data_IF_367480900630
#
_entry.id   IF_367480900630
#
_cell.length_a   1.000
_cell.length_b   1.000
_cell.length_c   1.000
_cell.angle_alpha   90.00
_cell.angle_beta   90.00
_cell.angle_gamma   90.00
#
_symmetry.space_group_name_H-M   'P 1'
#
loop_
_entity.id
_entity.type
_entity.pdbx_description
1 polymer ?
#
# COMPACT_ATOMS: atom_id res chain seq x y z
N UNK A 1 8.86 -5.94 -1.79
CA UNK A 1 10.37 -5.98 -1.36
C UNK A 1 10.18 -7.04 -0.41
N UNK A 2 9.54 -7.19 0.21
CA UNK A 2 9.78 -8.25 2.02
C UNK A 2 9.01 -9.68 1.21
N UNK A 3 8.39 -9.73 0.27
CA UNK A 3 7.44 -10.97 -0.15
C UNK A 3 9.13 -11.60 -1.07
N UNK A 4 9.81 -10.81 -1.84
CA UNK A 4 10.82 -11.98 -2.87
C UNK A 4 12.13 -12.13 -1.82
N UNK A 5 12.37 -11.08 -1.13
CA UNK A 5 13.34 -11.33 0.28
C UNK A 5 12.64 -12.52 1.20
N UNK A 6 11.52 -12.57 0.96
CA UNK A 6 11.06 -14.27 2.24
C UNK A 6 11.35 -15.13 1.13
N UNK A 7 10.72 -15.41 0.16
CA UNK A 7 10.95 -16.37 -0.61
C UNK A 7 12.60 -16.87 -1.21
N UNK A 8 12.83 -16.06 -0.96
CA UNK A 8 14.96 -15.36 -1.69
C UNK A 8 15.43 -16.44 0.42
N UNK A 9 14.96 -16.11 0.74
CA UNK A 9 15.60 -16.64 2.54
C UNK A 9 14.88 -17.66 2.96
N UNK A 10 13.51 -18.22 2.03
CA UNK A 10 13.01 -19.79 2.58
C UNK A 10 13.50 -20.66 2.05
N UNK A 11 14.22 -20.07 0.40
CA UNK A 11 14.73 -21.29 -0.36
C UNK A 11 16.68 -21.42 -0.07
N UNK A 12 16.77 -20.24 0.22
CA UNK A 12 18.22 -20.50 0.61
C UNK A 12 18.42 -21.17 1.85
N UNK A 13 17.42 -21.07 3.23
CA UNK A 13 17.56 -22.06 4.36
C UNK A 13 17.37 -23.38 4.11
N UNK A 14 15.79 -23.71 3.64
CA UNK A 14 15.60 -24.99 3.16
C UNK A 14 16.49 -25.61 2.04
N UNK A 15 17.38 -25.11 0.94
CA UNK A 15 18.44 -25.95 0.61
C UNK A 15 19.76 -26.17 1.23
N UNK A 16 19.68 -25.44 2.74
CA UNK A 16 20.97 -26.08 3.57
C UNK A 16 20.50 -26.63 4.28
N UNK A 17 19.51 -26.64 4.66
CA UNK A 17 18.59 -27.81 5.47
C UNK A 17 19.18 -29.59 5.03
N UNK A 18 18.38 -29.26 3.34
CA UNK A 18 18.23 -30.27 2.52
C UNK A 18 19.81 -31.23 2.56
N UNK A 19 20.94 -30.05 2.00
CA UNK A 19 22.05 -30.55 2.51
C UNK A 19 22.97 -30.88 3.23
N UNK A 20 22.65 -30.06 4.66
CA UNK A 20 22.40 -31.02 5.75
C UNK A 20 22.06 -32.73 5.84
N UNK A 21 20.39 -32.83 5.19
CA UNK A 21 20.07 -33.72 5.47
C UNK A 21 20.77 -35.17 4.52
N UNK A 22 21.18 -34.50 3.48
CA UNK A 22 22.00 -35.41 2.61
C UNK A 22 23.50 -36.07 3.23
N UNK A 23 24.17 -35.19 4.28
CA UNK A 23 25.37 -35.45 4.50
C UNK A 23 25.42 -36.89 5.11
N UNK A 24 26.87 -37.71 4.75
CA UNK A 24 27.07 -38.63 5.01
C UNK A 24 26.77 -39.12 6.66
N UNK A 25 27.03 -38.17 7.41
CA UNK A 25 26.50 -38.20 8.75
C UNK A 25 25.27 -38.87 9.14
N UNK A 26 24.52 -37.95 8.57
CA UNK A 26 22.97 -38.25 8.67
C UNK A 26 22.42 -39.38 8.55
N UNK A 27 23.13 -39.59 6.41
CA UNK A 27 22.52 -40.63 6.04
C UNK A 27 22.93 -41.97 7.23
N UNK A 28 24.11 -42.30 7.87
CA UNK A 28 24.26 -43.32 8.59
C UNK A 28 22.92 -43.36 10.14
N UNK A 29 23.00 -41.99 10.64
CA UNK A 29 22.05 -42.06 12.05
C UNK A 29 20.88 -42.87 11.17
N UNK A 30 20.31 -42.58 10.14
CA UNK A 30 18.92 -42.85 9.32
C UNK A 30 19.18 -44.81 9.08
N UNK A 31 20.20 -44.91 9.45
CA UNK A 31 20.09 -46.32 8.36
C UNK A 31 20.41 -47.31 9.96
N UNK A 32 21.38 -47.07 10.83
CA UNK A 32 21.15 -47.15 12.51
C UNK A 32 19.90 -47.17 12.70
N UNK A 33 18.42 -46.01 12.64
CA UNK A 33 17.86 -45.84 13.12
C UNK A 33 16.23 -46.95 12.31
N UNK A 34 16.79 -46.93 11.44
CA UNK A 34 15.95 -48.22 10.71
C UNK A 34 16.54 -49.72 11.16
N UNK A 35 17.57 -50.11 11.20
CA UNK A 35 18.34 -51.40 11.29
C UNK A 35 17.56 -51.59 13.01
N UNK A 36 17.54 -50.58 14.23
CA UNK A 36 17.04 -50.71 15.60
C UNK A 36 15.27 -50.59 15.39
N UNK A 37 14.88 -50.44 14.08
CA UNK A 37 12.86 -50.46 13.81
C UNK A 37 13.00 -49.30 15.38
N UNK A 38 13.58 -47.90 15.51
CA UNK A 38 12.99 -47.09 15.93
C UNK A 38 11.91 -46.51 15.53
N UNK A 39 10.93 -45.93 16.97
CA UNK A 39 9.51 -45.40 16.65
C UNK A 39 9.87 -43.86 15.62
N UNK A 40 10.89 -43.69 15.69
CA UNK A 40 11.14 -42.20 15.32
C UNK A 40 11.49 -42.02 13.73
N UNK A 41 12.09 -42.94 13.15
CA UNK A 41 12.05 -43.24 11.35
C UNK A 41 11.25 -42.83 10.64
N UNK A 42 9.63 -43.16 11.03
CA UNK A 42 8.56 -42.79 10.24
C UNK A 42 8.39 -41.12 10.10
N UNK A 43 8.13 -40.52 11.38
CA UNK A 43 7.85 -38.98 11.43
C UNK A 43 9.17 -38.45 11.15
N UNK A 44 10.42 -38.66 11.11
CA UNK A 44 11.33 -38.16 10.68
C UNK A 44 11.64 -38.00 9.17
N UNK A 45 11.16 -39.61 8.36
CA UNK A 45 11.12 -39.57 7.02
C UNK A 45 9.90 -38.61 6.48
N UNK A 46 8.81 -38.22 7.23
CA UNK A 46 7.63 -37.34 7.02
C UNK A 46 8.41 -36.00 7.06
N UNK A 47 8.96 -35.63 7.95
CA UNK A 47 9.46 -34.11 7.84
C UNK A 47 10.76 -33.80 6.81
N UNK A 48 11.38 -35.33 6.04
CA UNK A 48 12.16 -34.74 5.19
C UNK A 48 11.38 -34.75 4.02
N UNK A 49 10.49 -35.70 4.26
CA UNK A 49 9.27 -34.91 2.41
C UNK A 49 9.06 -33.83 2.63
N UNK A 50 8.57 -33.16 3.67
CA UNK A 50 7.57 -31.91 3.53
C UNK A 50 8.69 -31.28 3.56
N UNK A 51 10.37 -31.28 3.79
CA UNK A 51 11.11 -30.33 3.21
C UNK A 51 11.52 -30.45 2.26
N UNK A 52 11.77 -31.07 1.95
CA UNK A 52 11.66 -31.68 -0.21
C UNK A 52 10.62 -30.66 -0.88
N UNK A 53 9.66 -30.81 -0.09
CA UNK A 53 8.20 -30.38 -1.11
C UNK A 53 8.38 -29.11 -0.78
N UNK A 54 8.39 -28.19 0.51
CA UNK A 54 8.87 -27.36 0.94
C UNK A 54 9.93 -26.55 0.01
N UNK A 55 10.85 -26.91 -0.36
CA UNK A 55 12.57 -26.81 -0.95
C UNK A 55 11.98 -26.34 -2.29
N UNK A 56 10.92 -27.58 -2.84
CA UNK A 56 10.98 -27.33 -4.19
C UNK A 56 9.79 -25.88 -4.71
N UNK A 57 8.72 -25.85 -4.07
CA UNK A 57 8.35 -24.50 -3.48
C UNK A 57 8.49 -23.51 -3.87
N UNK A 58 9.74 -23.23 -2.85
CA UNK A 58 10.36 -21.96 -2.72
C UNK A 58 10.96 -21.13 -3.69
N UNK A 59 11.86 -22.58 -4.15
CA UNK A 59 12.95 -22.49 -5.37
C UNK A 59 12.62 -22.07 -6.55
N UNK A 60 11.02 -22.59 -6.75
CA UNK A 60 9.89 -22.19 -7.80
C UNK A 60 9.87 -20.82 -7.71
N UNK A 61 9.01 -20.36 -7.16
CA UNK A 61 8.23 -19.11 -6.15
C UNK A 61 9.51 -18.02 -5.77
N UNK A 62 10.75 -18.74 -5.64
CA UNK A 62 12.18 -17.51 -5.97
C UNK A 62 12.18 -17.50 -7.75
N UNK A 63 12.12 -18.21 -8.39
CA UNK A 63 12.43 -18.44 -9.88
C UNK A 63 11.23 -17.52 -10.61
N UNK A 64 10.20 -17.32 -9.98
CA UNK A 64 9.34 -16.78 -10.78
C UNK A 64 9.20 -15.26 -10.69
N UNK A 65 9.50 -15.45 -8.92
CA UNK A 65 9.34 -13.83 -8.51
C UNK A 65 10.29 -13.05 -9.33
N UNK A 66 11.24 -13.74 -9.01
CA UNK A 66 12.60 -12.92 -9.63
C UNK A 66 12.86 -11.46 -10.96
N UNK A 67 11.87 -11.81 -11.88
CA UNK A 67 11.83 -10.92 -12.96
C UNK A 67 10.74 -9.51 -12.06
N UNK A 68 10.23 -9.54 -11.29
CA UNK A 68 9.24 -8.53 -10.44
C UNK A 68 10.50 -7.65 -9.79
N UNK A 69 11.28 -8.32 -9.18
CA UNK A 69 12.63 -7.75 -8.22
C UNK A 69 13.33 -6.16 -9.25
N UNK A 70 13.28 -6.40 -10.25
CA UNK A 70 13.78 -5.09 -11.29
C UNK A 70 12.46 -4.17 -11.49
N UNK A 71 11.20 -4.83 -11.47
CA UNK A 71 10.33 -3.62 -11.06
C UNK A 71 9.71 -3.05 -9.88
N UNK A 72 10.11 -3.45 -9.11
CA UNK A 72 10.17 -3.68 -7.30
C UNK A 72 11.19 -2.05 -6.79
N UNK A 73 12.02 -2.30 -7.56
CA UNK A 73 13.37 -1.49 -7.60
C UNK A 73 13.09 -0.16 -7.87
N UNK A 74 12.42 -0.40 -9.30
CA UNK A 74 12.03 0.82 -9.97
C UNK A 74 10.71 1.48 -9.35
N UNK A 75 10.14 0.61 -8.71
CA UNK A 75 9.07 1.55 -8.13
C UNK A 75 9.59 2.42 -6.53
N UNK A 76 10.36 1.63 -5.98
CA UNK A 76 11.17 2.02 -5.07
C UNK A 76 11.88 3.35 -5.10
N UNK A 77 12.84 3.23 -6.33
CA UNK A 77 13.59 4.41 -6.89
C UNK A 77 12.85 5.53 -7.30
N UNK A 78 11.60 5.49 -7.93
CA UNK A 78 10.93 6.47 -8.56
C UNK A 78 10.70 7.72 -7.53
N UNK A 79 11.05 8.75 -8.01
CA UNK A 79 10.81 9.83 -7.58
C UNK A 79 9.27 10.65 -7.67
N UNK A 80 9.20 10.40 -8.57
CA UNK A 80 7.39 11.30 -8.96
C UNK A 80 6.10 10.19 -8.85
N UNK A 81 5.14 10.99 -8.64
CA UNK A 81 4.07 9.82 -8.82
C UNK A 81 3.58 9.38 -10.33
N UNK A 82 4.14 10.49 -11.32
CA UNK A 82 3.73 10.11 -12.61
C UNK A 82 4.94 9.03 -13.33
N UNK A 83 6.09 8.64 -12.69
CA UNK A 83 6.85 8.11 -12.75
C UNK A 83 6.85 6.80 -12.68
N UNK A 84 6.11 6.48 -11.17
CA UNK A 84 5.11 5.42 -10.97
C UNK A 84 4.07 4.53 -11.72
N UNK A 85 3.16 5.68 -12.01
CA UNK A 85 1.89 5.18 -12.52
C UNK A 85 2.12 4.68 -13.83
N UNK A 86 3.47 4.84 -14.21
CA UNK A 86 3.69 4.16 -16.19
C UNK A 86 4.86 2.53 -15.74
N UNK A 87 4.61 2.38 -14.73
CA UNK A 87 4.69 1.02 -14.08
C UNK A 87 4.03 0.13 -14.04
N UNK A 88 2.96 0.39 -13.54
CA UNK A 88 1.53 -0.88 -13.41
C UNK A 88 1.34 -1.46 -14.03
N UNK A 89 1.57 -1.23 -15.60
CA UNK A 89 1.02 -1.64 -16.60
C UNK A 89 2.01 -3.06 -16.79
N UNK A 90 3.28 -2.56 -16.39
CA UNK A 90 5.06 -3.92 -16.39
C UNK A 90 4.48 -4.56 -15.63
N UNK A 91 3.92 -4.34 -14.25
CA UNK A 91 3.70 -4.82 -12.89
C UNK A 91 2.75 -5.74 -13.02
N UNK A 92 1.90 -5.31 -13.11
CA UNK A 92 0.03 -6.28 -13.51
C UNK A 92 0.82 -7.27 -14.97
N UNK A 93 1.51 -7.06 -15.69
CA UNK A 93 0.95 -7.96 -17.09
C UNK A 93 2.24 -8.90 -16.42
N UNK A 94 3.37 -8.67 -15.53
CA UNK A 94 4.42 -10.06 -15.10
C UNK A 94 3.68 -10.38 -14.01
N UNK A 95 3.03 -10.31 -13.25
CA UNK A 95 2.22 -10.93 -12.01
C UNK A 95 1.48 -11.56 -12.92
N UNK A 96 0.36 -11.49 -14.04
CA UNK A 96 -0.45 -12.64 -14.82
C UNK A 96 0.78 -13.25 -15.13
N UNK A 97 1.83 -13.13 -16.07
CA UNK A 97 2.70 -14.35 -16.58
C UNK A 97 3.13 -15.46 -15.38
N UNK A 98 3.83 -14.85 -14.11
CA UNK A 98 3.61 -15.69 -13.46
C UNK A 98 2.29 -16.67 -12.58
N UNK A 99 1.45 -15.87 -12.66
CA UNK A 99 0.47 -16.56 -12.39
C UNK A 99 -0.18 -18.04 -13.47
N UNK A 100 0.26 -17.34 -14.64
CA UNK A 100 0.26 -18.52 -15.91
C UNK A 100 1.09 -19.08 -15.94
N UNK A 101 2.36 -19.59 -15.25
CA UNK A 101 3.45 -20.09 -15.72
C UNK A 101 3.84 -20.62 -14.32
N UNK A 102 3.87 -20.24 -13.50
CA UNK A 102 4.29 -20.71 -11.84
C UNK A 102 3.10 -22.16 -11.27
N UNK A 103 3.97 -23.12 -10.93
CA UNK A 103 2.97 -24.04 -10.35
C UNK A 103 2.90 -24.14 -8.82
N UNK A 104 3.63 -23.17 -8.09
CA UNK A 104 2.90 -22.96 -6.53
C UNK A 104 2.66 -21.47 -5.99
N UNK A 105 3.01 -20.49 -6.98
CA UNK A 105 2.82 -19.22 -6.68
C UNK A 105 1.31 -18.51 -7.00
N UNK A 106 0.46 -19.29 -8.39
CA UNK A 106 -0.78 -19.32 -8.68
C UNK A 106 -1.66 -19.83 -7.71
N UNK A 107 -1.85 -19.05 -6.04
CA UNK A 107 -2.76 -19.27 -5.18
C UNK A 107 -3.32 -17.77 -4.52
N UNK A 108 -4.41 -17.41 -4.62
CA UNK A 108 -5.00 -16.11 -4.38
C UNK A 108 -4.45 -15.81 -3.38
N UNK A 109 -4.04 -16.54 -1.99
CA UNK A 109 -3.01 -15.85 -1.05
C UNK A 109 -1.91 -15.01 -1.00
N UNK A 110 -1.35 -15.45 -2.04
CA UNK A 110 0.09 -15.27 -2.42
C UNK A 110 -0.02 -13.67 -3.15
N UNK A 111 -1.11 -14.03 -4.14
CA UNK A 111 -1.40 -12.55 -5.02
C UNK A 111 -1.80 -11.53 -3.74
N UNK A 112 -2.19 -11.62 -3.13
CA UNK A 112 -3.08 -11.22 -2.12
C UNK A 112 -1.73 -10.03 -1.09
N UNK A 113 -0.86 -10.80 -0.83
CA UNK A 113 0.30 -10.28 -0.36
C UNK A 113 1.14 -9.43 -1.15
N UNK A 114 1.33 -9.51 -2.38
CA UNK A 114 2.07 -8.84 -3.50
C UNK A 114 1.04 -7.82 -3.75
N UNK A 115 -0.01 -7.72 -4.04
CA UNK A 115 -0.89 -6.74 -4.54
C UNK A 115 -0.91 -5.74 -3.09
N UNK A 116 -1.03 -5.91 -1.97
CA UNK A 116 -0.90 -4.81 -0.42
C UNK A 116 0.14 -4.72 -0.36
N UNK A 117 1.32 -5.13 -0.87
CA UNK A 117 3.08 -4.70 -1.05
C UNK A 117 3.32 -3.69 -2.42
N UNK A 118 2.44 -3.74 -3.04
CA UNK A 118 2.33 -2.65 -4.53
C UNK A 118 1.51 -1.60 -3.63
N UNK A 119 0.18 -1.81 -3.24
CA UNK A 119 -0.21 -0.57 -2.30
C UNK A 119 0.12 0.15 -1.75
N UNK A 120 0.94 -0.23 -0.84
CA UNK A 120 1.42 0.51 0.24
C UNK A 120 2.85 0.87 0.05
N UNK A 121 3.54 0.66 -0.92
CA UNK A 121 4.05 1.33 -1.43
C UNK A 121 3.96 2.55 -2.39
N UNK A 122 2.70 2.19 -2.74
CA UNK A 122 2.14 3.90 -3.37
C UNK A 122 1.57 4.90 -2.27
N UNK A 123 1.22 4.28 -1.45
CA UNK A 123 0.58 5.27 -0.26
C UNK A 123 1.70 5.69 0.18
N UNK A 124 2.65 4.93 0.03
CA UNK A 124 4.35 5.53 0.64
C UNK A 124 5.01 6.86 -0.16
N UNK A 125 4.92 6.87 -1.21
CA UNK A 125 5.32 7.48 -2.16
C UNK A 125 4.33 8.78 -2.43
N UNK A 126 3.17 8.59 -2.38
CA UNK A 126 2.06 9.50 -2.14
C UNK A 126 2.02 10.38 -0.67
N UNK A 127 2.19 9.73 -0.15
CA UNK A 127 2.73 10.66 1.69
C UNK A 127 4.11 11.59 1.50
N UNK A 128 5.03 10.70 0.90
CA UNK A 128 6.04 11.02 -0.07
C UNK A 128 6.34 12.43 -0.19
N UNK A 129 5.18 12.71 -0.91
CA UNK A 129 4.76 13.67 -2.33
C UNK A 129 3.95 15.02 -1.50
N UNK A 130 3.05 14.28 -0.69
CA UNK A 130 2.05 15.09 0.21
C UNK A 130 1.88 14.61 1.72
N UNK A 131 2.87 15.35 2.61
CA UNK A 131 2.49 15.38 4.10
C UNK A 131 1.77 16.42 4.70
N UNK A 132 1.70 15.91 6.07
CA UNK A 132 0.67 17.00 6.80
C UNK A 132 1.24 18.58 6.91
N UNK A 133 2.41 18.12 7.16
CA UNK A 133 3.18 19.59 7.05
C UNK A 133 3.42 20.28 5.98
N UNK A 134 3.59 19.74 4.97
CA UNK A 134 3.95 20.05 3.78
C UNK A 134 2.55 20.92 3.15
N UNK A 135 1.93 20.36 3.78
CA UNK A 135 0.11 20.78 3.41
C UNK A 135 -0.26 22.22 4.09
N UNK A 136 0.44 21.95 5.29
CA UNK A 136 0.23 23.25 5.83
C UNK A 136 0.80 24.11 5.91
N UNK A 137 2.35 23.77 5.37
CA UNK A 137 3.11 25.01 5.03
C UNK A 137 2.53 25.76 3.48
N UNK A 138 1.91 24.57 2.16
CA UNK A 138 1.25 25.27 1.40
C UNK A 138 0.19 26.46 1.74
N UNK A 139 -0.72 25.64 2.75
CA UNK A 139 -1.69 26.82 3.40
C UNK A 139 -1.57 27.69 3.57
N UNK A 140 -0.38 28.08 4.27
CA UNK A 140 0.46 29.07 4.62
C UNK A 140 0.96 30.29 4.19
N UNK A 141 0.89 29.54 3.20
CA UNK A 141 1.94 30.38 1.64
C UNK A 141 0.50 30.70 0.68
N UNK A 142 -0.42 30.45 1.08
CA UNK A 142 -1.36 30.66 0.50
C UNK A 142 -1.80 29.67 -1.04
N UNK A 143 -0.79 28.71 -1.55
CA UNK A 143 -0.52 27.96 -2.40
C UNK A 143 -1.25 27.07 -2.56
N UNK A 144 -2.68 27.34 -1.99
CA UNK A 144 -3.75 25.96 -2.13
C UNK A 144 -4.00 25.03 -3.23
N UNK A 145 -3.59 25.71 -4.78
CA UNK A 145 -4.19 25.32 -6.11
C UNK A 145 -2.80 24.12 -6.10
N UNK A 146 -1.23 24.59 -5.40
CA UNK A 146 -0.64 23.33 -5.49
C UNK A 146 -0.74 22.24 -4.91
N UNK A 147 -1.60 22.43 -3.36
CA UNK A 147 -1.48 21.41 -2.45
C UNK A 147 -2.69 20.53 -3.41
N UNK A 148 -4.12 21.17 -3.49
CA UNK A 148 -4.97 20.75 -4.59
C UNK A 148 -4.85 19.85 -5.55
N UNK A 149 -3.79 20.07 -6.56
CA UNK A 149 -2.93 19.44 -7.49
C UNK A 149 -2.67 18.54 -7.08
N UNK A 150 -1.42 18.00 -6.19
CA UNK A 150 -0.96 17.63 -5.53
C UNK A 150 -1.65 16.01 -4.90
N UNK A 151 -2.75 16.59 -4.18
CA UNK A 151 -3.66 15.74 -3.94
C UNK A 151 -4.78 14.98 -4.84
N UNK A 152 -5.04 15.35 -5.88
CA UNK A 152 -5.45 15.36 -7.20
C UNK A 152 -4.89 14.20 -7.77
N UNK A 153 -3.08 14.62 -8.05
CA UNK A 153 -1.87 13.49 -8.99
C UNK A 153 -1.99 12.05 -7.67
N UNK A 154 -2.04 12.34 -6.85
CA UNK A 154 -2.34 11.47 -5.68
C UNK A 154 -3.25 10.31 -6.27
N UNK A 155 -4.60 11.40 -5.97
CA UNK A 155 -6.09 10.20 -6.15
C UNK A 155 -5.88 9.26 -7.66
N UNK A 156 -5.43 10.49 -8.49
CA UNK A 156 -5.42 9.51 -10.10
C UNK A 156 -4.39 8.57 -10.31
N UNK A 157 -3.25 8.67 -9.85
CA UNK A 157 -2.52 7.28 -9.58
C UNK A 157 -2.97 6.58 -8.79
N UNK A 158 -3.61 6.20 -7.38
CA UNK A 158 -4.36 4.95 -6.96
C UNK A 158 -5.47 4.66 -7.54
N UNK A 159 -5.89 5.38 -8.13
CA UNK A 159 -7.39 4.71 -9.14
C UNK A 159 -6.77 4.62 -10.45
N UNK A 160 -5.80 4.74 -10.75
CA UNK A 160 -5.18 4.01 -12.49
C UNK A 160 -4.54 2.93 -11.93
N UNK A 161 -3.42 2.89 -10.81
CA UNK A 161 -3.30 1.63 -10.13
C UNK A 161 -4.44 0.36 -9.74
N UNK A 162 -5.66 0.65 -9.60
CA UNK A 162 -7.35 -0.15 -9.23
C UNK A 162 -7.25 -0.70 -10.73
N UNK A 163 -7.54 0.69 -11.63
CA UNK A 163 -7.76 0.39 -13.22
C UNK A 163 -6.99 -0.74 -13.77
N UNK A 164 -5.95 -0.16 -13.66
CA UNK A 164 -4.93 -1.29 -14.14
C UNK A 164 -5.27 -2.88 -13.27
N UNK A 165 -5.16 -2.75 -12.31
CA UNK A 165 -5.70 -4.53 -11.52
C UNK A 165 -6.63 -4.87 -12.01
N UNK A 166 -7.86 -4.28 -12.75
CA UNK A 166 -9.37 -4.82 -12.84
C UNK A 166 -8.78 -4.92 -14.36
N UNK A 167 -7.86 -4.57 -15.53
CA UNK A 167 -7.72 -4.83 -16.32
C UNK A 167 -7.38 -5.92 -16.36
N UNK A 168 -6.27 -6.49 -15.70
CA UNK A 168 -5.37 -7.81 -15.39
C UNK A 168 -6.37 -8.71 -14.92
N UNK A 169 -7.02 -8.30 -14.09
CA UNK A 169 -8.03 -9.66 -13.49
C UNK A 169 -8.85 -9.86 -14.42
N UNK A 170 -9.95 -9.08 -15.20
CA UNK A 170 -10.48 -9.51 -16.31
C UNK A 170 -9.58 -10.76 -17.81
N UNK A 171 -8.68 -10.17 -17.89
CA UNK A 171 -7.56 -10.79 -18.33
C UNK A 171 -7.36 -12.24 -18.18
N UNK A 172 -7.46 -12.30 -17.11
CA UNK A 172 -6.92 -13.51 -16.26
C UNK A 172 -8.27 -14.52 -16.56
N UNK A 173 -9.54 -13.89 -16.52
CA UNK A 173 -10.62 -14.80 -17.00
C UNK A 173 -10.50 -15.33 -18.36
N UNK A 174 -9.90 -14.69 -19.07
CA UNK A 174 -10.12 -15.54 -20.37
C UNK A 174 -8.64 -16.07 -21.52
N UNK A 175 -7.45 -15.75 -19.94
CA UNK A 175 -6.03 -15.97 -20.55
C UNK A 175 -6.03 -17.22 -19.39
N UNK A 176 -6.75 -17.72 -18.14
CA UNK A 176 -6.62 -18.64 -17.49
C UNK A 176 -7.81 -19.25 -16.77
N UNK A 177 -8.51 -20.01 -17.61
CA UNK A 177 -9.96 -20.29 -17.02
C UNK A 177 -10.28 -20.84 -16.06
N UNK A 178 -8.96 -22.02 -16.23
CA UNK A 178 -9.10 -23.14 -14.97
C UNK A 178 -8.42 -22.61 -13.52
N UNK A 179 -8.07 -20.85 -13.48
CA UNK A 179 -7.57 -20.91 -12.23
C UNK A 179 -7.26 -19.20 -12.63
N UNK A 180 -8.77 -18.40 -12.21
CA UNK A 180 -8.74 -17.36 -12.34
C UNK A 180 -8.00 -16.23 -11.21
N UNK A 181 -8.33 -14.91 -11.00
CA UNK A 181 -7.90 -14.19 -9.53
C UNK A 181 -9.52 -13.95 -9.01
N UNK A 182 -9.93 -15.21 -8.20
CA UNK A 182 -10.90 -15.07 -7.81
C UNK A 182 -10.39 -14.40 -6.45
N UNK A 183 -9.79 -13.15 -6.30
CA UNK A 183 -9.94 -12.87 -4.95
C UNK A 183 -10.83 -11.70 -4.31
N UNK A 184 -11.62 -11.41 -3.30
CA UNK A 184 -11.92 -10.40 -2.83
C UNK A 184 -11.39 -9.17 -2.57
N UNK A 185 -11.77 -8.40 -3.69
CA UNK A 185 -11.30 -6.63 -3.90
C UNK A 185 -11.07 -5.73 -2.52
N UNK A 186 -11.79 -6.14 -1.38
CA UNK A 186 -11.83 -5.19 -0.04
C UNK A 186 -10.99 -5.66 0.51
N UNK A 187 -10.28 -7.10 0.28
CA UNK A 187 -9.46 -7.36 0.77
C UNK A 187 -8.17 -7.14 0.40
N UNK A 188 -7.50 -6.72 -0.79
CA UNK A 188 -6.69 -5.98 -1.58
C UNK A 188 -6.44 -4.76 -1.25
N UNK A 189 -7.76 -3.82 -1.04
CA UNK A 189 -7.78 -2.42 -1.59
C UNK A 189 -8.04 -1.69 0.03
N UNK A 190 -8.13 -2.55 0.94
CA UNK A 190 -9.02 -1.88 2.31
C UNK A 190 -7.59 -0.59 2.66
N UNK A 191 -6.64 -0.72 2.64
CA UNK A 191 -5.44 0.46 3.26
C UNK A 191 -5.10 1.61 2.19
N UNK A 192 -5.64 1.37 0.80
CA UNK A 192 -5.89 2.37 -0.18
C UNK A 192 -7.22 2.65 -0.55
N UNK A 193 -7.97 2.54 0.19
CA UNK A 193 -9.41 2.82 0.20
C UNK A 193 -9.32 4.04 1.19
N UNK A 194 -8.79 3.51 2.26
CA UNK A 194 -8.70 4.62 3.28
C UNK A 194 -7.53 5.56 2.92
N UNK A 195 -7.06 5.54 2.35
CA UNK A 195 -5.81 6.33 1.92
C UNK A 195 -6.74 7.72 0.97
N UNK A 196 -7.42 6.77 -0.14
CA UNK A 196 -8.11 7.66 -0.77
C UNK A 196 -9.00 8.37 -0.61
N UNK A 197 -9.76 7.90 0.32
CA UNK A 197 -11.31 8.90 1.36
C UNK A 197 -10.02 9.86 1.96
N UNK A 198 -9.05 9.24 2.66
CA UNK A 198 -8.57 10.40 3.52
C UNK A 198 -7.69 11.80 2.50
N UNK A 199 -7.54 11.51 1.23
CA UNK A 199 -7.21 12.30 0.45
C UNK A 199 -8.34 13.12 0.12
N UNK A 200 -10.07 12.40 -0.05
CA UNK A 200 -10.62 13.23 -0.31
C UNK A 200 -11.58 14.19 0.95
N UNK A 201 -10.85 13.47 1.91
CA UNK A 201 -11.04 14.60 3.50
C UNK A 201 -10.16 15.74 3.49
N UNK A 202 -9.10 15.48 3.35
CA UNK A 202 -7.90 16.55 3.40
C UNK A 202 -8.37 17.72 1.88
N UNK A 203 -9.15 17.27 0.79
CA UNK A 203 -9.26 18.39 -0.36
C UNK A 203 -10.61 19.24 0.31
N UNK A 204 -11.31 18.25 0.59
CA UNK A 204 -12.52 19.18 1.19
C UNK A 204 -12.13 20.08 2.41
N UNK A 205 -11.12 20.08 3.04
CA UNK A 205 -10.48 20.79 4.23
C UNK A 205 -9.85 21.72 3.38
N UNK A 206 -8.90 21.83 2.51
CA UNK A 206 -7.99 22.61 1.34
C UNK A 206 -9.17 23.71 1.09
N UNK A 207 -10.35 22.93 0.30
CA UNK A 207 -11.32 23.43 -0.19
C UNK A 207 -12.40 24.63 0.88
N UNK A 208 -12.45 24.37 1.76
CA UNK A 208 -13.29 24.88 2.88
C UNK A 208 -12.05 26.12 3.46
N UNK A 209 -10.99 25.53 4.06
CA UNK A 209 -10.18 27.19 4.10
C UNK A 209 -9.86 28.24 2.95
N UNK A 210 -10.00 27.24 1.34
CA UNK A 210 -9.61 28.61 0.39
C UNK A 210 -11.34 29.53 -0.04
N UNK A 211 -12.37 29.11 0.70
CA UNK A 211 -13.64 29.67 1.09
C UNK A 211 -13.81 30.81 1.82
N UNK A 212 -13.18 30.35 2.84
CA UNK A 212 -12.93 31.02 4.25
C UNK A 212 -12.07 32.48 4.13
N UNK A 213 -10.73 31.89 3.60
CA UNK A 213 -9.80 33.01 3.76
C UNK A 213 -10.23 34.39 2.20
N UNK A 214 -11.56 34.04 1.46
CA UNK A 214 -12.47 35.27 0.97
C UNK A 214 -12.82 36.26 1.45
N UNK A 215 -13.56 35.38 2.81
CA UNK A 215 -13.96 35.84 3.80
C UNK A 215 -13.24 36.88 4.29
N UNK A 216 -12.08 37.02 5.01
CA UNK A 216 -10.99 37.92 5.38
C UNK A 216 -11.17 39.36 4.81
N UNK A 217 -11.38 39.42 3.36
CA UNK A 217 -11.09 40.36 2.24
C UNK A 217 -12.44 41.03 2.15
N UNK A 218 -13.31 40.26 2.46
CA UNK A 218 -14.97 41.35 2.20
C UNK A 218 -15.47 41.97 2.81
N UNK A 219 -15.74 43.23 2.83
CA UNK A 219 -16.11 44.29 3.30
C UNK A 219 -18.14 44.03 2.81
N UNK A 220 -18.75 44.41 3.86
CA UNK A 220 -20.14 44.50 3.40
C UNK A 220 -20.56 46.08 2.90
N UNK A 221 -20.65 46.34 2.12
CA UNK A 221 -21.56 47.90 2.41
C UNK A 221 -23.07 48.30 2.43
N UNK A 222 -23.21 49.80 2.65
CA UNK A 222 -24.62 49.71 2.71
C UNK A 222 -24.53 50.26 4.97
N UNK A 223 -26.37 50.07 4.91
CA UNK A 223 -26.89 50.73 6.00
C UNK A 223 -26.52 49.97 7.32
N UNK A 224 -26.34 48.45 7.13
CA UNK A 224 -26.23 47.49 8.02
C UNK A 224 -24.76 47.19 7.72
N UNK A 225 -23.97 47.48 7.20
CA UNK A 225 -22.79 47.03 6.22
C UNK A 225 -21.62 47.17 7.52
N UNK A 226 -21.53 47.65 8.23
CA UNK A 226 -20.61 47.62 9.43
C UNK A 226 -20.67 46.56 10.57
N UNK A 227 -22.06 46.11 10.49
CA UNK A 227 -22.50 44.76 11.49
C UNK A 227 -22.09 43.88 11.11
N UNK A 228 -22.62 43.47 9.50
CA UNK A 228 -22.24 42.17 9.01
C UNK A 228 -20.81 42.50 8.52
N UNK A 229 -19.66 43.35 8.13
CA UNK A 229 -18.49 43.25 8.05
C UNK A 229 -17.96 42.43 9.55
N UNK A 230 -18.44 43.32 10.60
CA UNK A 230 -17.76 42.88 12.21
C UNK A 230 -17.83 41.18 12.31
N UNK A 231 -19.48 40.88 11.81
CA UNK A 231 -19.60 39.30 12.22
C UNK A 231 -19.27 38.74 10.79
N UNK A 232 -18.72 38.77 10.20
CA UNK A 232 -17.92 37.88 8.93
C UNK A 232 -16.80 37.98 9.58
N UNK A 233 -16.07 39.07 10.03
CA UNK A 233 -14.87 38.95 10.29
C UNK A 233 -14.45 38.13 11.76
N UNK A 234 -15.65 38.02 12.68
CA UNK A 234 -16.07 37.03 13.41
C UNK A 234 -15.70 35.71 13.39
N UNK A 235 -16.74 35.32 12.28
CA UNK A 235 -16.75 33.92 11.66
C UNK A 235 -15.16 33.79 10.99
N UNK A 236 -14.59 34.23 10.66
CA UNK A 236 -13.22 34.46 10.12
C UNK A 236 -11.85 34.26 10.96
N UNK A 237 -12.29 34.57 12.36
CA UNK A 237 -11.50 34.67 13.53
C UNK A 237 -11.69 33.02 14.46
N UNK A 238 -12.92 32.64 14.27
CA UNK A 238 -13.35 31.61 15.04
C UNK A 238 -12.96 30.56 14.06
N UNK A 239 -13.17 30.36 12.98
CA UNK A 239 -12.15 29.51 12.07
C UNK A 239 -10.56 29.26 12.15
N UNK A 240 -10.00 30.38 11.90
CA UNK A 240 -8.71 30.74 12.17
C UNK A 240 -8.26 29.86 13.97
N UNK A 241 -8.99 30.12 14.66
CA UNK A 241 -8.90 29.05 15.83
C UNK A 241 -8.54 27.94 15.92
N UNK A 242 -9.93 27.17 14.87
CA UNK A 242 -10.66 26.07 14.51
C UNK A 242 -9.17 25.50 14.19
N UNK A 243 -8.95 25.96 13.46
CA UNK A 243 -7.69 25.96 11.97
C UNK A 243 -6.27 25.39 13.27
N UNK A 244 -5.94 26.06 13.92
CA UNK A 244 -5.00 26.23 14.73
C UNK A 244 -4.88 25.11 15.43
N UNK A 245 -5.97 24.64 16.10
CA UNK A 245 -6.21 23.29 16.58
C UNK A 245 -5.84 21.94 15.80
N UNK A 246 -6.33 22.20 14.69
CA UNK A 246 -6.07 21.16 13.54
C UNK A 246 -4.88 20.91 13.34
N UNK A 247 -4.01 21.93 13.32
CA UNK A 247 -2.41 22.51 13.05
C UNK A 247 -1.75 22.07 13.90
N UNK A 248 -2.01 21.94 15.37
CA UNK A 248 -1.49 21.61 16.36
C UNK A 248 -1.45 20.16 17.33
N UNK A 249 -2.29 19.24 15.99
CA UNK A 249 -2.34 17.69 16.07
C UNK A 249 -0.94 17.26 16.18
N UNK A 250 -0.61 16.03 17.06
CA UNK A 250 0.65 15.58 17.30
C UNK A 250 0.64 14.57 16.31
N UNK A 251 0.35 14.69 15.41
CA UNK A 251 0.24 13.05 14.02
C UNK A 251 0.68 14.12 12.65
N UNK A 252 0.45 13.36 11.78
CA UNK A 252 -0.04 13.51 10.48
C UNK A 252 -0.91 13.36 10.07
N UNK A 253 -1.65 14.26 9.38
CA UNK A 253 -3.07 14.45 9.21
C UNK A 253 -3.20 12.78 8.04
N UNK A 254 -1.97 13.14 6.80
CA UNK A 254 -2.10 12.15 5.92
C UNK A 254 -1.70 10.77 6.44
N UNK A 255 -1.42 10.50 7.77
CA UNK A 255 -1.11 8.93 8.21
C UNK A 255 -2.28 8.51 8.67
N UNK A 256 -2.24 7.25 7.78
CA UNK A 256 -3.19 6.09 8.23
C UNK A 256 -3.59 5.48 9.14
N UNK A 257 -2.49 5.23 10.10
CA UNK A 257 -2.25 4.72 11.39
C UNK A 257 -2.46 5.67 12.59
N UNK A 258 -2.73 6.91 12.37
CA UNK A 258 -3.84 8.09 13.04
C UNK A 258 -4.95 7.49 13.18
N UNK A 259 -5.31 7.18 14.52
CA UNK A 259 -6.41 6.84 14.75
C UNK A 259 -7.59 7.76 15.10
N UNK A 260 -6.52 9.16 15.49
CA UNK A 260 -7.59 10.41 16.01
C UNK A 260 -7.81 11.48 14.92
N UNK A 261 -7.74 11.33 13.90
CA UNK A 261 -7.69 12.05 12.25
C UNK A 261 -9.31 11.80 12.00
N UNK A 262 -10.36 10.85 12.54
CA UNK A 262 -11.59 11.22 12.08
C UNK A 262 -12.38 11.82 13.48
N UNK A 263 -11.69 11.86 14.66
CA UNK A 263 -12.60 12.20 15.56
C UNK A 263 -12.17 14.13 15.44
N UNK A 264 -11.04 14.30 15.17
CA UNK A 264 -10.72 15.26 14.79
C UNK A 264 -11.51 16.35 13.89
N UNK A 265 -11.09 15.83 12.93
CA UNK A 265 -11.69 16.17 11.47
C UNK A 265 -12.90 16.33 11.49
N UNK A 266 -13.99 15.69 12.06
CA UNK A 266 -15.35 15.50 12.79
C UNK A 266 -15.36 16.83 13.20
N UNK A 267 -14.95 16.90 14.29
CA UNK A 267 -14.92 18.03 15.54
C UNK A 267 -14.64 19.50 14.45
N UNK A 268 -13.63 19.34 13.49
CA UNK A 268 -13.38 20.56 12.94
C UNK A 268 -14.64 20.64 11.86
N UNK A 269 -15.44 19.90 11.56
CA UNK A 269 -16.64 19.84 10.62
C UNK A 269 -17.50 20.55 11.39
N UNK A 270 -17.54 20.14 12.63
CA UNK A 270 -19.07 20.70 12.93
C UNK A 270 -19.09 21.84 13.75
N UNK A 271 -17.62 22.93 14.13
CA UNK A 271 -17.85 24.18 14.48
C UNK A 271 -17.63 24.86 12.64
#
# INVERSE_FOLDING_TARGET
MEELHFWAAKAKNLNSIFAQLQSDSIRKVLQYLDASKSTYNVPFAKLCKEVFLARAEANDNKHYLWPLAKWFEQLASAQTLPEIRDLFRPICHSILLIWKSSRFYNIPARLVVLIRQICNEIIKKAMMHLNGEKLFELIDQSELEQANSMLQVSLQVCAHFKSVYFDYKAKSVTEVPGNLWRIQNNALFIRLDAFLERCHDVLELTQTFYQFQKLAQMEIGGTKGKTLTTSVHQIYADFQETLAQMKNVQYDLMDLDAKHFEDDFYAFRSK
#
